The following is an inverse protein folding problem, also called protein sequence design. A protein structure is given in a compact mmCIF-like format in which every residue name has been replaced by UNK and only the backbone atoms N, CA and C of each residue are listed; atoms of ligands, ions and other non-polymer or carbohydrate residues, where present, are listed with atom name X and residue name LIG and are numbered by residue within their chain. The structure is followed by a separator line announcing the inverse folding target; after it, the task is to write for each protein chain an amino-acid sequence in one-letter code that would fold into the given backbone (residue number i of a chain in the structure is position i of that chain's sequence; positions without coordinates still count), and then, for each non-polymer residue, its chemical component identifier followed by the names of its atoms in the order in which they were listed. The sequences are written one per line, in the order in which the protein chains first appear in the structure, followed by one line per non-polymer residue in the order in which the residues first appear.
data_IF_999875776835
#
_entry.id   IF_999875776835
#
_cell.length_a   1.000
_cell.length_b   1.000
_cell.length_c   1.000
_cell.angle_alpha   90.00
_cell.angle_beta   90.00
_cell.angle_gamma   90.00
#
_symmetry.space_group_name_H-M   'P 1'
#
loop_
_entity.id
_entity.type
_entity.pdbx_description
1 polymer ?
#
# COMPACT_ATOMS: atom_id res chain seq x y z
N UNK A 1 12.62 16.27 22.60
CA UNK A 1 12.71 15.32 23.35
C UNK A 1 12.06 14.63 24.80
N UNK A 2 10.86 13.99 24.40
CA UNK A 2 10.28 13.86 25.16
C UNK A 2 9.96 12.62 26.66
N UNK A 3 11.33 12.25 26.54
CA UNK A 3 12.03 11.72 27.70
C UNK A 3 11.46 9.94 27.73
N UNK A 4 12.23 9.21 28.45
CA UNK A 4 11.88 8.06 29.39
C UNK A 4 10.25 8.32 30.11
N UNK A 5 10.20 9.50 30.32
CA UNK A 5 9.02 9.86 31.15
C UNK A 5 7.70 9.71 30.40
N UNK A 6 7.70 9.67 29.10
CA UNK A 6 6.65 10.15 28.22
C UNK A 6 6.08 8.51 27.90
N UNK A 7 6.76 7.33 28.54
CA UNK A 7 6.59 5.85 28.35
C UNK A 7 5.51 5.99 29.58
N UNK A 8 5.93 6.24 30.61
CA UNK A 8 4.58 6.55 31.54
C UNK A 8 3.90 6.37 31.80
N UNK A 9 3.09 8.13 30.84
CA UNK A 9 2.05 8.68 30.45
C UNK A 9 1.04 7.73 29.50
N UNK A 10 -0.35 7.61 29.99
CA UNK A 10 -1.14 7.04 28.50
C UNK A 10 -1.58 8.37 27.53
N UNK A 11 -0.78 8.69 26.92
CA UNK A 11 -1.47 9.68 25.67
C UNK A 11 -2.95 9.09 24.20
N UNK A 12 -3.64 9.82 24.72
CA UNK A 12 -4.95 9.30 24.20
C UNK A 12 -5.05 9.70 22.34
N UNK A 13 -4.09 10.99 22.22
CA UNK A 13 -4.34 11.45 20.90
C UNK A 13 -2.72 10.40 20.14
N UNK A 14 -1.79 9.96 20.82
CA UNK A 14 -0.59 8.90 20.44
C UNK A 14 -1.65 7.51 20.33
N UNK A 15 -2.10 6.74 20.86
CA UNK A 15 -3.19 5.69 21.06
C UNK A 15 -4.19 5.75 19.65
N UNK A 16 -4.68 6.84 19.57
CA UNK A 16 -5.39 7.42 18.49
C UNK A 16 -4.74 7.06 16.59
N UNK A 17 -3.82 7.56 16.80
CA UNK A 17 -2.82 7.50 15.61
C UNK A 17 -2.38 5.80 15.50
N UNK A 18 -1.42 5.30 16.64
CA UNK A 18 -1.34 4.06 16.47
C UNK A 18 -2.15 3.19 16.08
N UNK A 19 -3.64 3.38 16.81
CA UNK A 19 -4.80 2.36 16.53
C UNK A 19 -5.55 2.45 15.06
N UNK A 20 -5.21 4.07 14.78
CA UNK A 20 -5.74 4.21 13.29
C UNK A 20 -4.61 3.71 12.01
N UNK A 21 -3.40 3.28 12.39
CA UNK A 21 -2.28 2.87 11.73
C UNK A 21 -2.51 1.42 11.64
N UNK A 22 -2.54 0.90 12.83
CA UNK A 22 -3.03 -0.77 13.20
C UNK A 22 -4.69 -1.32 11.87
N UNK A 23 -5.20 -0.70 12.35
CA UNK A 23 -6.50 -1.00 11.59
C UNK A 23 -6.36 -0.52 9.82
N UNK A 24 -5.82 0.40 9.58
CA UNK A 24 -5.38 0.99 8.43
C UNK A 24 -4.54 0.09 7.63
N UNK A 25 -3.34 -0.01 8.03
CA UNK A 25 -2.35 -1.09 7.74
C UNK A 25 -3.24 -2.63 7.46
N UNK A 26 -3.52 -2.81 8.41
CA UNK A 26 -4.35 -4.33 8.49
C UNK A 26 -5.57 -4.20 7.25
N UNK A 27 -6.49 -3.34 6.86
CA UNK A 27 -7.18 -3.96 5.90
C UNK A 27 -7.01 -3.17 4.30
N UNK A 28 -6.06 -1.69 4.96
CA UNK A 28 -5.21 -2.34 3.30
C UNK A 28 -4.26 -2.86 2.62
N UNK A 29 -3.47 -3.75 3.82
CA UNK A 29 -3.00 -4.91 3.28
C UNK A 29 -3.80 -6.37 2.97
N UNK A 30 -4.91 -6.00 3.26
CA UNK A 30 -6.11 -7.40 3.12
C UNK A 30 -6.21 -7.32 1.90
N UNK A 31 -7.06 -6.09 1.54
CA UNK A 31 -7.85 -5.53 0.74
C UNK A 31 -6.53 -5.38 -1.04
N UNK A 32 -5.31 -5.21 -0.91
CA UNK A 32 -4.65 -4.98 -1.85
C UNK A 32 -4.21 -6.72 -2.16
N UNK A 33 -4.21 -7.54 -0.82
CA UNK A 33 -4.03 -9.33 -1.50
C UNK A 33 -5.29 -9.85 -2.23
N UNK A 34 -6.36 -9.23 -1.45
CA UNK A 34 -7.39 -9.69 -2.25
C UNK A 34 -7.50 -8.94 -3.90
N UNK A 35 -7.23 -7.97 -3.76
CA UNK A 35 -7.49 -7.50 -5.17
C UNK A 35 -6.50 -7.59 -6.45
N UNK A 36 -5.15 -7.95 -5.83
CA UNK A 36 -4.24 -8.28 -6.52
C UNK A 36 -4.81 -10.18 -6.84
N UNK A 37 -5.32 -10.51 -5.89
CA UNK A 37 -5.04 -12.11 -6.29
C UNK A 37 -6.51 -12.44 -7.32
N UNK A 38 -7.44 -11.54 -6.81
CA UNK A 38 -8.55 -11.56 -8.06
C UNK A 38 -8.00 -11.44 -9.48
N UNK A 39 -7.82 -9.91 -9.40
CA UNK A 39 -7.37 -9.19 -10.58
C UNK A 39 -6.31 -10.48 -11.69
N UNK A 40 -5.41 -10.94 -10.34
CA UNK A 40 -4.19 -11.99 -11.04
C UNK A 40 -4.84 -13.19 -11.68
N UNK A 41 -5.99 -14.08 -11.21
CA UNK A 41 -6.45 -14.82 -11.34
C UNK A 41 -7.06 -14.41 -12.41
N UNK A 42 -8.35 -13.43 -13.01
CA UNK A 42 -8.78 -12.86 -13.67
C UNK A 42 -8.00 -12.59 -15.17
N UNK A 43 -7.08 -11.98 -15.18
CA UNK A 43 -6.04 -11.18 -16.06
C UNK A 43 -4.75 -12.84 -16.32
N UNK A 44 -4.89 -14.17 -15.77
CA UNK A 44 -4.11 -15.21 -16.38
C UNK A 44 -4.46 -15.45 -17.55
N UNK A 45 -3.05 -14.68 -18.66
CA UNK A 45 -3.10 -14.58 -19.85
C UNK A 45 -3.60 -13.68 -20.76
N UNK A 46 -3.42 -12.58 -20.39
CA UNK A 46 -3.83 -11.14 -20.89
C UNK A 46 -1.78 -10.63 -20.85
N UNK A 47 -1.82 -9.31 -21.84
CA UNK A 47 -0.46 -8.88 -21.89
C UNK A 47 -0.62 -7.82 -21.08
N UNK A 48 -1.38 -7.73 -20.10
CA UNK A 48 -1.37 -6.32 -19.14
C UNK A 48 -0.99 -7.26 -17.93
N UNK A 49 0.16 -8.09 -17.51
CA UNK A 49 0.23 -8.23 -16.23
C UNK A 49 0.65 -6.94 -15.07
N UNK A 50 0.79 -5.98 -15.61
CA UNK A 50 0.94 -4.53 -14.73
C UNK A 50 -0.34 -4.15 -14.10
N UNK A 51 -1.41 -4.38 -14.69
CA UNK A 51 -2.43 -3.46 -14.15
C UNK A 51 -2.88 -4.42 -13.17
N UNK A 52 -2.65 -5.99 -12.40
CA UNK A 52 -3.53 -5.98 -11.08
C UNK A 52 -2.27 -5.72 -10.28
N UNK A 53 -0.77 -5.07 -10.20
CA UNK A 53 -0.17 -4.81 -8.72
C UNK A 53 -0.76 -3.26 -9.03
N UNK A 54 -0.52 -2.42 -9.99
CA UNK A 54 -1.28 -1.30 -10.36
C UNK A 54 -2.96 -0.72 -9.34
N UNK A 55 -3.66 -1.71 -9.71
CA UNK A 55 -4.84 -1.85 -8.98
C UNK A 55 -5.03 -2.17 -8.09
N UNK A 56 -4.32 -2.92 -7.50
CA UNK A 56 -4.61 -3.07 -6.04
C UNK A 56 -3.41 -2.23 -5.35
N UNK A 57 -2.56 -1.71 -5.46
CA UNK A 57 -1.89 -1.02 -5.21
C UNK A 57 -2.52 0.77 -5.28
N UNK A 58 -3.38 0.99 -5.49
CA UNK A 58 -4.34 2.07 -6.07
C UNK A 58 -5.46 2.28 -4.37
N UNK A 59 -5.97 0.51 -4.72
CA UNK A 59 -7.23 0.55 -3.99
C UNK A 59 -7.01 0.32 -2.67
N UNK A 60 -5.48 -0.36 -2.41
CA UNK A 60 -4.85 -0.64 -0.90
C UNK A 60 -4.56 0.86 -0.44
N UNK A 61 -4.36 1.53 -1.21
CA UNK A 61 -3.72 2.76 -0.52
C UNK A 61 -4.58 3.83 0.05
N UNK A 62 -5.51 3.68 -0.90
CA UNK A 62 -6.74 4.54 -0.79
C UNK A 62 -7.61 4.22 0.48
N UNK A 63 -7.76 2.96 0.73
CA UNK A 63 -8.38 2.61 2.15
C UNK A 63 -7.39 2.56 3.45
N UNK A 64 -6.32 2.56 3.21
CA UNK A 64 -5.45 2.78 4.14
C UNK A 64 -5.36 4.01 4.44
N UNK A 65 -5.02 5.39 3.69
CA UNK A 65 -5.03 6.23 4.00
C UNK A 65 -6.60 7.00 4.54
N UNK A 66 -7.61 6.32 3.72
CA UNK A 66 -9.31 6.89 4.54
C UNK A 66 -9.09 5.99 5.69
N UNK A 67 -9.00 5.09 6.20
CA UNK A 67 -9.15 4.77 7.63
C UNK A 67 -8.03 5.15 8.54
N UNK A 68 -6.96 4.99 8.13
CA UNK A 68 -6.15 5.77 8.79
C UNK A 68 -6.20 7.53 9.12
N UNK A 69 -6.83 8.10 8.32
CA UNK A 69 -7.06 9.72 8.68
C UNK A 69 -8.40 10.16 9.56
N UNK A 70 -9.31 8.89 9.10
CA UNK A 70 -10.23 9.01 9.66
C UNK A 70 -10.48 8.92 11.26
N UNK A 71 -9.81 7.61 11.34
CA UNK A 71 -9.26 7.22 12.79
C UNK A 71 -8.52 8.21 13.57
N UNK A 72 -7.58 8.69 13.27
CA UNK A 72 -6.74 9.24 14.01
C UNK A 72 -6.93 11.11 14.01
N UNK A 73 -7.36 11.59 13.02
CA UNK A 73 -7.72 13.13 12.91
C UNK A 73 -9.53 13.41 13.28
N UNK A 74 -10.14 12.43 12.77
CA UNK A 74 -11.60 12.83 13.08
C UNK A 74 -11.70 13.22 14.20
N UNK A 75 -12.56 14.72 14.91
CA UNK A 75 -12.68 15.14 15.85
C UNK A 75 -11.61 15.01 16.96
N UNK A 76 -10.14 14.93 16.36
CA UNK A 76 -9.09 15.23 17.40
C UNK A 76 -9.18 15.94 18.13
N UNK A 77 -8.26 15.99 18.78
CA UNK A 77 -8.46 16.93 20.31
C UNK A 77 -7.06 18.54 19.28
N UNK A 78 -6.42 18.46 18.33
CA UNK A 78 -6.12 19.23 17.01
C UNK A 78 -7.20 20.08 16.29
N UNK A 79 -7.43 21.39 15.81
CA UNK A 79 -8.71 21.46 15.76
C UNK A 79 -7.89 21.76 14.05
N UNK A 80 -6.63 22.12 13.84
CA UNK A 80 -6.26 22.16 12.24
C UNK A 80 -6.41 20.63 11.91
N UNK A 81 -6.02 19.76 12.20
CA UNK A 81 -6.00 18.09 11.95
C UNK A 81 -7.25 17.87 12.01
N UNK A 82 -8.58 18.25 13.27
CA UNK A 82 -9.55 17.88 12.59
C UNK A 82 -10.48 18.71 11.38
N UNK A 83 -10.24 19.85 10.94
CA UNK A 83 -10.77 20.43 10.07
C UNK A 83 -10.15 20.16 8.87
N UNK A 84 -8.55 19.82 8.42
CA UNK A 84 -8.26 19.51 7.07
C UNK A 84 -7.60 18.00 7.02
N UNK A 85 -8.02 17.30 7.69
CA UNK A 85 -7.30 15.97 7.59
C UNK A 85 -8.17 15.24 6.35
N UNK A 86 -8.68 15.42 5.39
CA UNK A 86 -9.34 15.09 4.28
C UNK A 86 -8.69 15.88 3.01
N UNK A 87 -8.10 17.24 3.47
CA UNK A 87 -7.33 17.28 2.35
C UNK A 87 -5.69 17.13 2.36
N UNK A 88 -5.13 16.61 4.16
CA UNK A 88 -4.16 16.02 4.39
C UNK A 88 -4.33 14.82 3.84
N UNK A 89 -5.16 13.73 3.55
CA UNK A 89 -4.82 12.35 3.64
C UNK A 89 -4.82 12.27 2.44
N UNK A 90 -5.78 13.62 1.42
CA UNK A 90 -5.99 13.53 -0.66
C UNK A 90 -4.25 13.78 -1.07
N UNK A 91 -3.31 15.08 -0.39
CA UNK A 91 -2.30 15.03 -0.61
C UNK A 91 -1.29 13.83 -0.07
N UNK A 92 -1.85 13.39 1.25
CA UNK A 92 -0.36 12.03 1.60
C UNK A 92 -0.73 10.98 0.17
N UNK A 93 -1.75 10.36 -0.13
CA UNK A 93 -2.65 9.24 -0.98
C UNK A 93 -1.91 10.10 -2.17
N UNK A 94 -1.99 10.96 -2.51
CA UNK A 94 -1.62 11.60 -4.01
C UNK A 94 -0.18 11.30 -4.16
N UNK A 95 0.77 11.91 -2.76
CA UNK A 95 2.29 11.40 -2.94
C UNK A 95 2.34 9.56 -2.99
N UNK A 96 1.72 8.81 -2.03
CA UNK A 96 1.90 7.66 -2.36
C UNK A 96 1.63 7.08 -3.72
N UNK A 97 0.49 7.71 -4.39
CA UNK A 97 0.48 7.24 -5.56
C UNK A 97 1.51 7.88 -6.30
N UNK A 98 1.75 8.76 -6.71
CA UNK A 98 3.34 9.25 -7.14
C UNK A 98 4.35 8.30 -7.51
N UNK A 99 4.56 7.69 -6.00
CA UNK A 99 5.72 7.37 -5.36
C UNK A 99 5.32 5.48 -5.88
N UNK A 100 4.52 5.12 -5.94
CA UNK A 100 3.74 4.04 -6.67
C UNK A 100 4.11 3.45 -8.19
N UNK A 101 3.41 4.85 -8.50
CA UNK A 101 3.58 5.13 -10.02
C UNK A 101 5.16 4.95 -10.23
N UNK A 102 6.00 6.13 -10.07
CA UNK A 102 7.35 6.08 -10.32
C UNK A 102 8.17 5.42 -10.03
N UNK A 103 7.90 4.48 -8.96
CA UNK A 103 8.56 3.41 -8.05
C UNK A 103 8.58 2.34 -8.32
N UNK A 104 7.44 2.13 -7.92
CA UNK A 104 7.30 -0.14 -8.25
C UNK A 104 7.01 -0.50 -9.60
N UNK A 105 6.37 0.00 -9.81
CA UNK A 105 6.11 -0.12 -12.06
C UNK A 105 7.07 -0.26 -12.64
N UNK A 106 8.09 0.38 -13.01
CA UNK A 106 8.75 0.48 -13.69
C UNK A 106 10.05 -0.22 -13.04
N UNK A 107 10.60 -0.27 -11.50
CA UNK A 107 11.42 -1.11 -11.26
C UNK A 107 11.09 -2.43 -11.32
N UNK A 108 9.98 -3.19 -10.97
CA UNK A 108 9.38 -4.23 -10.97
C UNK A 108 9.40 -5.13 -12.44
N UNK A 109 9.12 -4.02 -13.41
CA UNK A 109 9.31 -4.24 -14.87
C UNK A 109 10.69 -4.21 -15.38
N UNK A 110 11.78 -3.93 -14.57
CA UNK A 110 13.01 -3.68 -15.21
C UNK A 110 13.95 -5.20 -14.13
N UNK A 111 13.39 -5.32 -12.80
CA UNK A 111 13.65 -6.43 -11.90
C UNK A 111 13.22 -7.79 -12.71
N UNK A 112 12.21 -7.68 -13.30
CA UNK A 112 11.69 -8.85 -13.97
C UNK A 112 12.32 -9.37 -15.56
N UNK A 113 12.63 -8.57 -16.00
CA UNK A 113 13.48 -8.77 -17.35
C UNK A 113 15.23 -8.76 -16.57
N UNK A 114 15.64 -8.52 -15.94
CA UNK A 114 17.13 -9.16 -15.20
C UNK A 114 17.31 -10.26 -15.51
N UNK A 115 16.02 -10.79 -13.87
CA UNK A 115 15.45 -11.95 -13.34
C UNK A 115 15.63 -12.66 -14.96
N UNK A 116 14.76 -12.76 -15.46
CA UNK A 116 14.61 -13.40 -16.93
C UNK A 116 15.62 -13.69 -17.42
N UNK A 117 16.57 -12.15 -17.93
CA UNK A 117 18.00 -12.49 -18.84
C UNK A 117 18.70 -13.41 -18.25
N UNK A 118 19.12 -13.91 -16.81
CA UNK A 118 19.61 -14.45 -16.00
C UNK A 118 19.33 -16.10 -15.97
N UNK A 119 17.89 -16.24 -16.01
CA UNK A 119 17.29 -17.77 -16.21
C UNK A 119 17.54 -18.23 -17.11
N UNK A 120 18.36 -19.63 -16.95
CA UNK A 120 18.91 -20.12 -18.53
C UNK A 120 17.38 -20.96 -18.65
N UNK A 121 17.56 -20.91 -20.00
CA UNK A 121 16.43 -21.92 -20.59
C UNK A 121 16.42 -23.24 -20.99
N UNK A 122 16.04 -23.56 -19.98
CA UNK A 122 16.48 -25.44 -19.99
C UNK A 122 15.22 -25.57 -20.83
N UNK A 123 16.07 -27.10 -21.44
CA UNK A 123 14.96 -27.82 -22.57
C UNK A 123 13.92 -28.62 -21.52
N UNK A 124 13.11 -27.60 -21.51
CA UNK A 124 11.90 -28.77 -21.12
C UNK A 124 10.92 -29.35 -22.45
N UNK A 125 11.86 -29.52 -23.78
CA UNK A 125 10.76 -29.86 -24.86
C UNK A 125 11.86 -31.36 -25.17
N UNK A 126 12.09 -32.31 -24.80
CA UNK A 126 12.64 -33.56 -24.40
C UNK A 126 11.68 -34.64 -24.21
N UNK A 127 10.62 -34.36 -23.27
CA UNK A 127 10.09 -35.31 -22.63
C UNK A 127 8.53 -35.23 -23.47
N UNK A 128 8.49 -35.00 -24.48
CA UNK A 128 7.39 -35.13 -25.31
C UNK A 128 7.00 -35.93 -26.65
N UNK A 129 8.26 -37.10 -26.48
CA UNK A 129 8.73 -37.58 -28.16
C UNK A 129 8.75 -39.01 -27.78
#
# INVERSE_FOLDING_TARGET
FAGWAALGGFNLFVFRIALGSFIAYTVGQMLDIFVFSRLRATLSGSRHWWLAPAASSVLGNLVDSVLFFSIAFYASTDPFMAAHWVEIALVDYAVKLMMAALGILPLYGLLLAALVRWMPRGPVRAMAA
#
